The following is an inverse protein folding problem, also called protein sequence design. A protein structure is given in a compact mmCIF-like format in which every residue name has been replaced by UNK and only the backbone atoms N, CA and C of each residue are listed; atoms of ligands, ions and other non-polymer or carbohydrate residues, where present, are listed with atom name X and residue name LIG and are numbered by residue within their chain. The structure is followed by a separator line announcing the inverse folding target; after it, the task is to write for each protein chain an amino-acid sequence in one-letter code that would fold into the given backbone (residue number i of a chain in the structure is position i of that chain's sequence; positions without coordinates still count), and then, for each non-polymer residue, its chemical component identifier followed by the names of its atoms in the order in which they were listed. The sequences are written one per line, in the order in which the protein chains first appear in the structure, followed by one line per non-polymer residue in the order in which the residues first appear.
data_IF_107221481191
#
_entry.id   IF_107221481191
#
_cell.length_a   1.000
_cell.length_b   1.000
_cell.length_c   1.000
_cell.angle_alpha   90.00
_cell.angle_beta   90.00
_cell.angle_gamma   90.00
#
_symmetry.space_group_name_H-M   'P 1'
#
loop_
_entity.id
_entity.type
_entity.pdbx_description
1 polymer ?
#
# COMPACT_ATOMS: atom_id res chain seq x y z
N UNK A 1 -6.60 6.09 19.33
CA UNK A 1 -7.20 6.05 18.01
C UNK A 1 -7.12 4.64 17.08
N UNK A 2 -7.86 4.50 16.80
CA UNK A 2 -7.77 3.32 15.87
C UNK A 2 -6.77 3.29 14.63
N UNK A 3 -5.63 2.15 14.24
CA UNK A 3 -4.96 2.05 13.83
C UNK A 3 -5.41 1.65 12.05
N UNK A 4 -5.39 2.28 10.94
CA UNK A 4 -5.62 1.44 9.93
C UNK A 4 -4.29 0.63 8.99
N UNK A 5 -4.35 -0.57 8.75
CA UNK A 5 -3.51 -1.07 7.79
C UNK A 5 -3.98 -0.46 6.53
N UNK A 6 -3.43 0.04 5.48
CA UNK A 6 -4.06 0.11 4.02
C UNK A 6 -2.75 -1.04 2.98
N UNK A 7 -3.46 -1.59 2.64
CA UNK A 7 -2.48 -3.28 2.26
C UNK A 7 -2.57 -3.00 0.58
N UNK A 8 -2.01 -2.42 -0.10
CA UNK A 8 -1.43 -2.47 -1.56
C UNK A 8 -1.20 -2.95 -2.21
N UNK A 9 -1.18 -3.94 -3.25
CA UNK A 9 -0.34 -5.31 -3.69
C UNK A 9 0.04 -4.08 -5.02
N UNK A 10 1.32 -4.55 -5.09
CA UNK A 10 1.97 -4.00 -6.37
C UNK A 10 2.89 -5.25 -7.85
N UNK A 11 2.03 -4.62 -8.68
CA UNK A 11 2.98 -6.13 -9.85
C UNK A 11 3.55 -4.72 -10.93
N UNK A 12 4.16 -4.42 -10.90
CA UNK A 12 4.37 -4.05 -12.70
C UNK A 12 3.35 -2.96 -13.13
N UNK A 13 3.27 -1.94 -12.20
CA UNK A 13 2.12 -0.60 -12.14
C UNK A 13 2.95 0.65 -12.12
N UNK A 14 4.38 0.34 -12.87
CA UNK A 14 4.84 1.72 -12.50
C UNK A 14 4.04 2.89 -13.18
N UNK A 15 3.73 2.90 -14.33
CA UNK A 15 3.04 4.23 -14.84
C UNK A 15 1.73 4.59 -13.60
N UNK A 16 1.10 3.67 -12.78
CA UNK A 16 0.17 4.18 -11.50
C UNK A 16 0.83 4.30 -10.59
N UNK A 17 1.49 3.61 -9.67
CA UNK A 17 2.08 2.96 -8.72
C UNK A 17 2.49 5.08 -7.94
N UNK A 18 3.17 5.69 -8.45
CA UNK A 18 3.27 7.38 -7.75
C UNK A 18 2.03 7.64 -7.58
N UNK A 19 0.91 7.97 -8.65
CA UNK A 19 -0.63 8.59 -8.21
C UNK A 19 -1.19 7.35 -7.23
N UNK A 20 -1.02 6.62 -6.95
CA UNK A 20 -1.70 5.82 -6.36
C UNK A 20 -1.28 6.09 -4.95
N UNK A 21 -0.24 6.10 -4.39
CA UNK A 21 0.38 6.50 -3.02
C UNK A 21 0.70 7.58 -2.30
N UNK A 22 0.39 9.03 -3.85
CA UNK A 22 -0.03 10.21 -3.48
C UNK A 22 -1.46 9.87 -2.91
N UNK A 23 -2.39 9.44 -3.48
CA UNK A 23 -3.55 9.74 -3.06
C UNK A 23 -3.61 9.03 -1.72
N UNK A 24 -2.86 7.77 -1.22
CA UNK A 24 -3.07 7.48 0.31
C UNK A 24 -2.84 8.47 1.07
N UNK A 25 -1.26 8.77 0.87
CA UNK A 25 -0.63 9.79 1.12
C UNK A 25 -1.65 11.16 1.83
N UNK A 26 -2.24 11.48 0.86
CA UNK A 26 -2.71 12.86 0.98
C UNK A 26 -4.56 12.22 2.27
N UNK A 27 -4.79 11.34 2.41
CA UNK A 27 -5.38 10.87 3.16
C UNK A 27 -5.55 11.18 4.59
N UNK A 28 -5.92 11.77 5.44
CA UNK A 28 -5.55 12.87 6.69
C UNK A 28 -6.64 12.03 7.71
N UNK A 29 -6.76 10.83 7.66
CA UNK A 29 -7.03 10.22 9.02
C UNK A 29 -6.55 10.13 10.04
N UNK A 30 -4.76 10.24 9.70
CA UNK A 30 -3.81 10.71 10.83
C UNK A 30 -3.40 9.30 11.22
N UNK A 31 -3.54 8.24 11.49
CA UNK A 31 -3.40 6.48 11.88
C UNK A 31 -3.38 5.89 10.92
N UNK A 32 -2.73 5.59 10.08
CA UNK A 32 -2.70 4.91 8.82
C UNK A 32 -1.30 4.29 9.00
N UNK A 33 -0.78 3.29 8.64
CA UNK A 33 0.16 2.57 8.31
C UNK A 33 -0.02 2.31 6.33
N UNK A 34 0.58 1.90 5.28
CA UNK A 34 0.63 2.24 4.03
C UNK A 34 1.45 0.85 4.07
N UNK A 35 0.75 -0.57 3.60
CA UNK A 35 1.96 -1.62 3.11
C UNK A 35 1.53 -1.70 1.60
N UNK A 36 2.79 -1.61 1.24
CA UNK A 36 3.28 -2.06 -0.34
C UNK A 36 3.52 -3.45 -0.38
N UNK A 37 3.28 -3.85 -0.69
CA UNK A 37 3.53 -5.57 -1.28
C UNK A 37 4.00 -5.70 -3.01
N UNK A 38 5.43 -5.57 -2.41
CA UNK A 38 5.62 -5.63 -4.39
C UNK A 38 6.00 -6.93 -4.46
N UNK A 39 4.93 -7.53 -5.60
CA UNK A 39 5.17 -9.12 -5.58
C UNK A 39 5.85 -9.57 -6.72
N UNK A 40 6.99 -9.43 -6.94
CA UNK A 40 8.46 -9.33 -7.88
C UNK A 40 8.02 -8.98 -8.61
N UNK A 41 7.85 -7.43 -9.19
CA UNK A 41 8.05 -6.26 -10.17
C UNK A 41 9.07 -6.77 -10.88
N UNK A 42 8.80 -6.80 -12.17
CA UNK A 42 10.06 -6.36 -12.90
C UNK A 42 10.26 -4.98 -13.90
N UNK A 43 9.60 -4.21 -13.51
CA UNK A 43 9.57 -2.96 -14.01
C UNK A 43 10.36 -2.35 -12.68
N UNK A 44 10.19 -0.84 -12.09
CA UNK A 44 10.79 0.42 -11.44
C UNK A 44 9.27 0.11 -10.65
N UNK A 45 8.59 -0.28 -10.71
CA UNK A 45 7.49 -0.64 -8.94
C UNK A 45 8.00 -0.63 -8.07
N UNK A 46 8.88 -1.57 -7.51
CA UNK A 46 9.46 -1.60 -6.33
C UNK A 46 10.75 -0.86 -5.91
N UNK A 47 11.07 -0.17 -6.43
CA UNK A 47 12.23 0.84 -6.78
C UNK A 47 11.81 2.26 -5.78
N UNK A 48 10.65 2.41 -7.06
CA UNK A 48 9.42 3.83 -6.53
C UNK A 48 8.71 3.71 -5.07
N UNK A 49 8.61 2.46 -4.82
CA UNK A 49 7.99 2.03 -3.66
C UNK A 49 8.80 2.06 -2.38
N UNK A 50 10.14 1.78 -2.78
CA UNK A 50 11.17 2.22 -1.53
C UNK A 50 11.44 3.49 -2.09
N UNK A 51 11.38 4.34 -2.78
CA UNK A 51 11.81 5.91 -2.53
C UNK A 51 10.69 6.45 -1.52
N UNK A 52 9.63 6.29 -1.62
CA UNK A 52 8.58 6.81 -1.31
C UNK A 52 8.61 6.20 1.01
N UNK A 53 8.49 4.76 0.68
CA UNK A 53 9.17 4.39 2.35
C UNK A 53 10.25 5.17 2.75
N UNK A 54 11.18 5.65 2.25
CA UNK A 54 12.55 6.19 2.34
C UNK A 54 11.77 7.82 3.17
N UNK A 55 11.31 8.52 2.97
CA UNK A 55 10.38 9.61 2.45
C UNK A 55 9.04 10.11 3.71
N UNK A 56 8.44 8.92 3.83
CA UNK A 56 7.08 9.03 5.14
C UNK A 56 7.12 7.44 5.77
N UNK A 57 7.58 7.88 7.15
CA UNK A 57 7.86 6.45 8.06
C UNK A 57 6.61 5.76 8.01
N UNK A 58 5.42 6.20 7.43
CA UNK A 58 3.82 5.58 7.59
C UNK A 58 4.02 4.66 6.54
N UNK A 59 4.56 4.26 5.52
CA UNK A 59 4.90 3.49 4.46
C UNK A 59 6.00 2.59 4.68
N UNK A 60 5.48 1.22 4.54
CA UNK A 60 6.63 0.15 4.53
C UNK A 60 6.29 -0.62 3.22
N UNK A 61 7.48 -1.25 3.10
CA UNK A 61 7.27 -2.30 1.35
C UNK A 61 7.99 -3.47 1.93
N UNK A 62 7.63 -4.42 1.76
CA UNK A 62 7.79 -5.64 1.49
C UNK A 62 8.06 -6.05 0.18
N UNK A 63 9.25 -6.88 -0.16
CA UNK A 63 9.48 -7.26 -1.49
C UNK A 63 9.22 -8.87 -1.29
N UNK A 64 9.12 -9.52 -2.59
CA UNK A 64 8.29 -11.06 -2.09
C UNK A 64 8.50 -11.61 -3.48
N UNK A 65 8.47 -12.82 -3.70
CA UNK A 65 8.84 -13.51 -5.55
C UNK A 65 7.29 -13.31 -5.57
N UNK A 66 7.19 -13.23 -6.53
CA UNK A 66 5.86 -13.09 -7.79
C UNK A 66 5.28 -14.77 -7.10
N UNK A 67 3.67 -14.42 -6.43
CA UNK A 67 2.95 -15.95 -6.03
C UNK A 67 1.58 -14.97 -6.24
N UNK A 68 0.84 -13.69 -6.61
CA UNK A 68 -0.12 -13.57 -7.01
C UNK A 68 -0.64 -12.59 -6.13
N UNK A 69 -1.66 -12.64 -6.55
CA UNK A 69 -2.81 -11.42 -5.83
C UNK A 69 -3.22 -11.80 -4.33
N UNK A 70 -3.53 -13.30 -4.34
CA UNK A 70 -3.60 -13.61 -2.67
C UNK A 70 -2.37 -13.57 -2.14
N UNK A 71 -1.52 -14.37 -2.68
CA UNK A 71 -0.03 -14.18 -1.74
C UNK A 71 -0.01 -12.79 -1.11
N UNK A 72 0.08 -11.56 -2.37
CA UNK A 72 0.75 -10.18 -1.93
C UNK A 72 -0.23 -9.74 -0.52
N UNK A 73 -1.85 -10.24 -0.97
CA UNK A 73 -2.52 -10.23 0.14
C UNK A 73 -2.16 -10.67 1.48
N UNK A 74 -1.95 -11.56 1.27
CA UNK A 74 -1.74 -12.71 2.53
C UNK A 74 -0.23 -12.11 3.20
N UNK A 75 0.35 -11.69 2.44
CA UNK A 75 1.55 -11.45 2.91
C UNK A 75 1.58 -9.32 3.86
N UNK A 76 0.88 -9.13 2.73
CA UNK A 76 0.30 -7.68 3.64
C UNK A 76 -0.42 -7.84 4.79
N UNK A 77 -1.66 -8.61 4.85
CA UNK A 77 -2.14 -9.25 6.13
C UNK A 77 -0.85 -9.14 7.30
N UNK A 78 -0.31 -10.26 7.05
CA UNK A 78 0.93 -10.78 7.69
C UNK A 78 1.61 -9.52 8.42
N UNK A 79 2.07 -8.44 8.14
CA UNK A 79 2.71 -7.65 8.53
C UNK A 79 2.03 -6.15 9.19
N UNK A 80 0.34 -6.44 9.08
CA UNK A 80 -0.49 -5.55 9.12
C UNK A 80 -0.60 -5.30 10.67
N UNK A 81 -0.67 -4.02 11.87
CA UNK A 81 -0.90 -3.91 12.95
C UNK A 81 -1.99 -3.39 13.40
N UNK A 82 -2.87 -2.64 12.06
CA UNK A 82 -3.65 -1.93 12.29
C UNK A 82 -5.13 -2.87 12.81
N UNK A 83 -6.18 -2.45 13.52
CA UNK A 83 -7.34 -3.08 14.14
C UNK A 83 -8.11 -3.05 12.43
N UNK A 84 -7.97 -2.49 11.62
CA UNK A 84 -8.84 -2.26 10.48
C UNK A 84 -7.76 -2.02 9.35
N UNK A 85 -8.48 -2.95 8.18
CA UNK A 85 -7.58 -3.54 6.85
C UNK A 85 -8.30 -3.06 5.83
N UNK A 86 -7.68 -1.90 4.72
CA UNK A 86 -8.15 -1.67 3.57
C UNK A 86 -7.17 -2.34 2.38
N UNK A 87 -8.17 -2.57 1.76
CA UNK A 87 -7.15 -3.14 0.54
C UNK A 87 -7.28 -2.22 -0.45
N UNK A 88 -6.75 -1.71 -0.82
CA UNK A 88 -6.39 -0.83 -2.74
C UNK A 88 -5.82 -1.40 -3.86
N UNK A 89 -6.09 -1.43 -4.58
CA UNK A 89 -5.45 -2.05 -5.93
C UNK A 89 -4.52 -0.57 -6.46
N UNK A 90 -3.11 -1.48 -6.66
CA UNK A 90 -2.11 0.13 -6.85
C UNK A 90 -2.46 1.01 -8.13
N UNK A 91 -3.22 -0.09 -9.37
CA UNK A 91 -4.15 1.06 -10.56
C UNK A 91 -5.16 2.07 -10.17
N UNK A 92 -5.72 1.85 -8.77
CA UNK A 92 -7.14 2.59 -8.60
C UNK A 92 -6.72 4.07 -8.05
N UNK A 93 -7.52 4.91 -8.21
CA UNK A 93 -7.53 5.91 -7.49
C UNK A 93 -8.28 5.99 -5.86
N UNK A 94 -7.72 6.24 -5.22
CA UNK A 94 -8.37 6.31 -3.62
C UNK A 94 -8.87 7.71 -3.35
N UNK A 95 -10.09 7.86 -3.17
CA UNK A 95 -10.63 9.21 -2.65
C UNK A 95 -10.29 9.26 -1.12
N UNK A 96 -10.66 10.56 -0.99
CA UNK A 96 -10.48 11.28 0.22
C UNK A 96 -11.17 10.63 1.84
N UNK A 97 -12.80 10.32 1.38
CA UNK A 97 -13.56 9.48 1.84
C UNK A 97 -13.50 8.10 2.05
N UNK A 98 -12.59 7.47 1.32
CA UNK A 98 -12.03 5.84 1.13
C UNK A 98 -11.71 5.36 3.06
N UNK A 99 -10.87 5.98 3.31
CA UNK A 99 -10.33 5.36 4.56
C UNK A 99 -11.59 5.85 5.81
N UNK A 100 -12.21 7.03 5.19
CA UNK A 100 -12.69 6.88 6.57
C UNK A 100 -14.30 6.54 6.84
N UNK A 101 -14.39 5.85 5.46
CA UNK A 101 -15.46 4.53 5.23
C UNK A 101 -15.39 3.73 6.09
N UNK A 102 -13.97 3.07 5.81
CA UNK A 102 -13.58 2.02 6.39
C UNK A 102 -13.44 2.24 7.95
N UNK A 103 -12.95 3.36 9.01
CA UNK A 103 -12.86 3.38 10.42
C UNK A 103 -14.33 3.73 10.79
#
# INVERSE_FOLDING_TARGET
MSLVSIIVPVYNVEPYIETCIQSLIRQTMGNIEVILVDDGSTDRSGELCDQYAEADERIRVIHKQNGGLSSARNAGISAAKGEYLLFVDSDDYVSASLVEKTV
#
